data_IF_208932844241
#
_entry.id   IF_208932844241
#
_cell.length_a   1.000
_cell.length_b   1.000
_cell.length_c   1.000
_cell.angle_alpha   90.00
_cell.angle_beta   90.00
_cell.angle_gamma   90.00
#
_symmetry.space_group_name_H-M   'P 1'
#
loop_
_entity.id
_entity.type
_entity.pdbx_description
1 polymer ?
#
# COMPACT_ATOMS: atom_id res chain seq x y z
N UNK A 1 -1.15 4.30 25.99
CA UNK A 1 -0.72 2.86 24.91
C UNK A 1 0.24 3.13 23.98
N UNK A 2 1.04 2.18 23.80
CA UNK A 2 2.40 3.14 22.62
C UNK A 2 1.57 3.14 21.13
N UNK A 3 0.48 2.89 20.85
CA UNK A 3 -0.34 2.68 20.07
C UNK A 3 0.69 1.57 18.63
N UNK A 4 -0.68 1.82 17.79
CA UNK A 4 -0.06 0.60 16.85
C UNK A 4 1.72 0.78 16.17
N UNK A 5 2.21 2.04 16.19
CA UNK A 5 3.42 1.96 15.34
C UNK A 5 4.39 1.43 16.45
N UNK A 6 3.52 1.51 17.93
CA UNK A 6 4.79 1.17 18.95
C UNK A 6 5.25 -0.10 18.69
N UNK A 7 3.62 -1.35 18.46
CA UNK A 7 3.35 -1.90 18.98
C UNK A 7 4.06 -2.82 18.04
N UNK A 8 3.96 -2.13 17.03
CA UNK A 8 5.12 -2.97 15.72
C UNK A 8 6.59 -2.75 15.88
N UNK A 9 6.98 -1.76 16.55
CA UNK A 9 8.55 -1.58 16.66
C UNK A 9 8.95 -3.21 17.83
N UNK A 10 7.65 -2.90 18.66
CA UNK A 10 7.76 -4.18 19.62
C UNK A 10 8.44 -5.40 18.71
N UNK A 11 8.42 -5.86 17.63
CA UNK A 11 9.01 -6.89 16.84
C UNK A 11 10.35 -6.86 17.02
N UNK A 12 10.98 -5.72 17.02
CA UNK A 12 12.42 -5.43 16.50
C UNK A 12 13.10 -5.51 18.09
N UNK A 13 12.35 -5.05 19.40
CA UNK A 13 12.77 -5.90 20.86
C UNK A 13 12.59 -4.21 21.39
N UNK A 14 12.54 -3.91 22.58
CA UNK A 14 12.02 -2.90 23.62
C UNK A 14 13.13 -1.68 23.69
N UNK A 15 14.61 -2.13 22.67
CA UNK A 15 15.40 -1.18 22.56
C UNK A 15 14.86 -0.12 21.75
N UNK A 16 14.23 -0.60 20.48
CA UNK A 16 14.25 0.18 18.77
C UNK A 16 12.72 0.64 19.81
N UNK A 17 11.88 -0.31 20.08
CA UNK A 17 10.82 0.32 20.32
C UNK A 17 10.85 1.73 21.51
N UNK A 18 11.93 1.57 22.35
CA UNK A 18 11.89 2.85 23.08
C UNK A 18 12.32 4.37 22.11
N UNK A 19 13.36 4.10 21.17
CA UNK A 19 14.43 5.18 20.51
C UNK A 19 13.10 5.62 19.70
N UNK A 20 12.38 4.48 19.01
CA UNK A 20 11.19 4.70 18.05
C UNK A 20 10.07 5.68 18.62
N UNK A 21 9.50 5.28 19.82
CA UNK A 21 8.41 6.41 20.71
C UNK A 21 9.08 7.43 20.72
N UNK A 22 10.57 7.54 21.26
CA UNK A 22 11.16 9.02 21.82
C UNK A 22 11.14 9.79 20.11
N UNK A 23 11.39 9.36 19.44
CA UNK A 23 11.49 9.95 18.46
C UNK A 23 10.35 10.50 17.77
N UNK A 24 9.01 9.61 17.47
CA UNK A 24 7.56 9.87 17.17
C UNK A 24 7.58 10.81 17.79
N UNK A 25 7.26 11.38 19.16
CA UNK A 25 7.04 12.16 20.17
C UNK A 25 8.00 13.36 20.08
N UNK A 26 8.95 13.16 19.62
CA UNK A 26 10.09 14.60 19.22
C UNK A 26 9.79 15.22 17.99
N UNK A 27 9.35 14.26 17.11
CA UNK A 27 9.59 14.79 15.42
C UNK A 27 10.91 14.97 14.62
N UNK A 28 11.86 14.24 15.78
CA UNK A 28 13.37 14.15 15.65
C UNK A 28 14.23 14.46 16.41
N UNK A 29 15.62 14.04 16.48
CA UNK A 29 16.53 14.23 17.91
C UNK A 29 18.01 13.78 17.56
N UNK A 30 18.24 14.45 18.23
CA UNK A 30 20.12 14.10 18.51
C UNK A 30 20.34 13.06 19.43
N UNK A 31 21.35 12.21 19.36
CA UNK A 31 21.79 11.14 19.77
C UNK A 31 21.89 11.25 21.43
N UNK A 32 22.43 12.37 21.61
CA UNK A 32 22.09 12.85 23.16
C UNK A 32 20.69 13.08 24.07
N UNK A 33 19.99 13.54 23.28
CA UNK A 33 18.98 13.56 23.43
C UNK A 33 17.93 12.39 23.45
N UNK A 34 18.06 11.34 22.99
CA UNK A 34 17.85 10.05 22.71
C UNK A 34 18.46 9.56 23.85
N UNK A 35 19.72 9.47 24.35
CA UNK A 35 20.27 9.21 25.63
C UNK A 35 19.28 9.28 26.79
N UNK A 36 19.51 10.86 27.32
CA UNK A 36 18.51 11.46 27.95
C UNK A 36 17.42 10.84 28.05
N UNK A 37 16.48 10.89 26.90
CA UNK A 37 15.22 10.86 27.39
C UNK A 37 14.70 9.51 27.25
N UNK A 38 15.22 8.64 26.65
CA UNK A 38 15.14 6.82 27.15
C UNK A 38 15.59 6.36 28.35
N UNK A 39 16.57 6.75 28.89
CA UNK A 39 17.10 6.45 29.71
C UNK A 39 18.70 4.92 29.29
N UNK A 40 18.48 5.07 27.81
CA UNK A 40 19.17 3.81 27.46
C UNK A 40 20.63 4.36 27.82
N UNK A 41 21.64 3.29 27.67
CA UNK A 41 22.82 3.34 27.81
C UNK A 41 23.23 3.87 25.97
N UNK A 42 24.18 4.70 26.21
CA UNK A 42 25.18 5.30 24.73
C UNK A 42 25.24 4.21 23.87
N UNK A 43 25.66 3.01 24.23
CA UNK A 43 25.97 1.91 23.67
C UNK A 43 24.18 1.07 22.48
N UNK A 44 23.92 1.11 23.96
CA UNK A 44 22.29 0.25 23.25
C UNK A 44 21.46 1.57 22.33
N UNK A 45 21.76 2.98 22.67
CA UNK A 45 21.07 3.91 21.31
C UNK A 45 21.87 4.02 20.32
N UNK A 46 23.45 3.70 19.85
CA UNK A 46 23.78 3.49 18.79
C UNK A 46 24.07 2.19 18.32
N UNK A 47 23.90 1.41 18.74
CA UNK A 47 22.98 0.12 18.23
C UNK A 47 21.81 0.12 17.47
N UNK A 48 21.08 0.18 18.71
CA UNK A 48 19.26 0.54 18.48
C UNK A 48 19.48 1.12 16.96
N UNK A 49 19.95 2.81 16.52
CA UNK A 49 19.96 3.50 15.32
C UNK A 49 20.18 2.97 14.50
N UNK A 50 21.69 2.13 14.56
CA UNK A 50 22.37 1.92 13.33
C UNK A 50 21.41 0.36 12.73
N UNK A 51 20.88 -0.17 13.36
CA UNK A 51 19.67 -1.21 13.30
C UNK A 51 18.87 -0.45 12.51
N UNK A 52 17.93 0.53 13.44
CA UNK A 52 16.87 1.22 12.64
C UNK A 52 16.82 1.63 11.20
N UNK A 53 18.34 2.03 11.40
CA UNK A 53 18.94 2.52 9.70
C UNK A 53 18.68 2.07 8.65
N UNK A 54 19.73 1.05 9.66
CA UNK A 54 19.86 -0.82 8.18
C UNK A 54 18.81 -1.11 8.18
N UNK A 55 17.64 -1.19 8.45
CA UNK A 55 16.18 -1.62 8.13
C UNK A 55 14.88 -0.58 7.94
N UNK A 56 15.59 0.67 7.59
CA UNK A 56 15.11 1.89 6.61
C UNK A 56 14.11 2.68 7.62
N UNK A 57 14.09 2.29 9.53
CA UNK A 57 12.58 2.54 9.94
C UNK A 57 13.34 4.15 10.37
N UNK A 58 15.01 4.44 10.53
CA UNK A 58 14.90 5.92 10.64
C UNK A 58 15.45 6.59 9.59
N UNK A 59 15.57 7.90 9.53
CA UNK A 59 16.11 8.82 8.24
C UNK A 59 17.17 9.46 9.48
N UNK A 60 18.13 9.90 9.06
CA UNK A 60 18.51 10.84 9.64
C UNK A 60 19.34 12.16 8.74
N UNK A 61 19.47 13.48 9.03
CA UNK A 61 20.17 14.72 8.31
C UNK A 61 20.71 15.67 9.52
N UNK A 62 21.80 16.07 9.09
CA UNK A 62 22.66 17.21 9.37
C UNK A 62 22.20 18.38 9.96
N UNK A 63 22.11 19.06 10.59
CA UNK A 63 21.87 20.53 10.87
C UNK A 63 22.05 21.09 11.77
N UNK A 64 22.68 22.38 11.54
CA UNK A 64 23.71 22.33 12.43
C UNK A 64 25.20 22.23 12.61
N UNK A 65 26.01 21.30 12.15
CA UNK A 65 26.91 20.35 12.64
C UNK A 65 26.52 19.39 13.31
N UNK A 66 25.33 19.08 13.60
CA UNK A 66 24.57 18.39 14.47
C UNK A 66 23.74 16.83 13.52
N UNK A 67 24.13 15.91 14.41
CA UNK A 67 23.13 14.66 13.79
C UNK A 67 21.79 14.22 14.21
N UNK A 68 20.54 14.80 13.55
CA UNK A 68 18.96 14.40 13.64
C UNK A 68 18.61 13.43 12.79
N UNK A 69 18.07 12.38 13.98
CA UNK A 69 17.49 11.55 13.81
C UNK A 69 16.02 11.09 13.32
N UNK A 70 14.86 10.80 12.83
CA UNK A 70 13.61 10.74 12.39
C UNK A 70 13.08 9.66 12.05
N UNK A 71 11.80 9.08 12.90
CA UNK A 71 11.03 8.28 12.22
C UNK A 71 10.55 7.96 11.18
N UNK A 72 10.95 6.72 10.25
CA UNK A 72 10.17 6.74 9.23
C UNK A 72 8.70 6.02 9.29
N UNK A 73 7.51 6.80 10.14
CA UNK A 73 6.06 5.69 10.33
C UNK A 73 6.24 4.85 9.10
N UNK A 74 6.00 5.49 7.93
CA UNK A 74 5.59 4.96 6.84
C UNK A 74 6.15 3.12 6.49
N UNK A 75 7.53 3.53 6.64
CA UNK A 75 8.18 2.00 6.85
C UNK A 75 7.67 1.35 8.45
N UNK A 76 7.81 1.89 9.31
CA UNK A 76 6.77 0.56 10.28
C UNK A 76 5.52 0.29 9.92
N UNK A 77 4.56 1.43 9.23
CA UNK A 77 3.50 0.64 9.15
C UNK A 77 3.42 -0.12 7.11
N UNK A 78 4.38 -0.19 6.97
CA UNK A 78 4.90 -1.05 6.05
C UNK A 78 5.39 -2.39 6.10
N UNK A 79 6.02 -2.76 7.46
CA UNK A 79 5.83 -3.83 8.19
C UNK A 79 5.02 -5.10 8.13
N UNK A 80 3.48 -4.32 8.44
CA UNK A 80 2.16 -4.90 8.49
C UNK A 80 1.94 -5.68 6.79
N UNK A 81 2.73 -4.91 5.78
CA UNK A 81 1.97 -5.83 4.91
C UNK A 81 3.09 -6.99 4.65
N UNK A 82 4.41 -7.35 5.24
CA UNK A 82 5.38 -8.13 4.82
C UNK A 82 4.88 -9.12 4.04
N UNK A 83 3.98 -9.91 4.99
CA UNK A 83 3.59 -11.43 4.80
C UNK A 83 2.81 -11.37 3.31
N UNK A 84 1.91 -10.12 2.89
CA UNK A 84 1.33 -9.23 1.55
C UNK A 84 2.64 -9.46 0.68
N UNK A 85 3.22 -8.84 0.59
CA UNK A 85 4.54 -9.15 0.00
C UNK A 85 4.92 -10.09 -0.72
N UNK A 86 5.59 -10.85 0.58
CA UNK A 86 6.33 -12.45 0.09
C UNK A 86 4.81 -12.91 -0.37
N UNK A 87 4.03 -13.34 -0.36
CA UNK A 87 2.82 -14.35 -1.10
C UNK A 87 2.59 -13.28 -2.26
N UNK A 88 2.95 -11.93 -3.00
CA UNK A 88 2.62 -11.48 -3.60
C UNK A 88 3.96 -12.04 -5.45
N UNK A 89 4.82 -11.80 -3.99
CA UNK A 89 6.20 -12.46 -5.04
C UNK A 89 6.53 -13.87 -4.96
N UNK A 90 6.44 -14.73 -4.60
CA UNK A 90 5.77 -15.71 -4.59
C UNK A 90 4.88 -16.21 -5.29
N UNK A 91 3.42 -15.93 -5.63
CA UNK A 91 2.92 -16.00 -6.37
C UNK A 91 3.18 -15.76 -7.94
N UNK A 92 4.09 -14.56 -8.55
CA UNK A 92 5.03 -13.97 -9.37
C UNK A 92 5.50 -14.97 -9.83
N UNK A 93 6.83 -15.14 -8.97
CA UNK A 93 8.34 -15.09 -9.14
C UNK A 93 8.48 -16.81 -8.40
N UNK A 94 7.62 -16.94 -8.14
CA UNK A 94 7.79 -18.51 -7.05
C UNK A 94 8.68 -18.50 -5.82
N UNK A 95 8.55 -19.67 -4.99
CA UNK A 95 8.83 -19.81 -3.94
C UNK A 95 10.60 -19.66 -3.83
N UNK A 96 11.25 -19.89 -4.33
CA UNK A 96 12.83 -19.57 -4.22
C UNK A 96 12.99 -18.35 -4.16
N UNK A 97 12.73 -17.35 -5.37
CA UNK A 97 12.48 -15.87 -5.48
C UNK A 97 12.17 -15.49 -3.94
N UNK A 98 10.92 -15.81 -3.97
CA UNK A 98 9.92 -15.21 -2.56
C UNK A 98 11.51 -15.32 -1.54
N UNK A 99 11.99 -16.17 -1.01
CA UNK A 99 13.32 -16.37 0.05
C UNK A 99 14.54 -15.13 0.24
N UNK A 100 14.66 -15.15 -1.20
CA UNK A 100 15.23 -14.33 -1.71
C UNK A 100 14.99 -12.40 -1.13
N UNK A 101 13.89 -12.24 -1.85
CA UNK A 101 12.94 -11.61 -1.33
C UNK A 101 13.11 -10.92 0.03
N UNK A 102 12.41 -11.91 0.71
CA UNK A 102 11.99 -11.60 2.17
C UNK A 102 13.52 -11.37 3.00
N UNK A 103 14.60 -12.46 2.92
CA UNK A 103 15.74 -11.78 3.34
C UNK A 103 16.31 -10.25 3.41
N UNK A 104 16.01 -9.82 1.77
CA UNK A 104 16.36 -8.22 1.72
C UNK A 104 14.92 -7.47 2.34
N UNK A 105 13.76 -8.02 2.52
CA UNK A 105 12.92 -6.96 3.13
C UNK A 105 13.16 -6.81 4.64
N UNK A 106 13.41 -7.99 5.06
CA UNK A 106 13.44 -8.13 6.55
C UNK A 106 15.09 -7.19 7.31
N UNK A 107 15.77 -7.48 6.10
CA UNK A 107 17.42 -6.70 6.76
C UNK A 107 17.34 -5.30 6.00
N UNK A 108 16.81 -5.00 5.42
CA UNK A 108 16.49 -3.39 4.56
C UNK A 108 17.86 -3.71 3.46
N UNK A 109 18.83 -2.77 3.80
CA UNK A 109 19.94 -2.48 3.11
C UNK A 109 20.72 -3.69 3.10
N UNK A 110 20.78 -4.52 1.99
CA UNK A 110 21.53 -5.86 1.77
C UNK A 110 22.47 -6.24 1.05
N UNK A 111 23.66 -6.31 1.31
CA UNK A 111 24.92 -6.96 0.39
C UNK A 111 24.30 -8.42 -0.01
N UNK A 112 24.06 -8.79 -1.49
CA UNK A 112 23.99 -9.60 -1.65
C UNK A 112 25.18 -10.56 -1.99
N UNK A 113 25.30 -11.50 -1.87
CA UNK A 113 26.35 -12.76 -1.86
C UNK A 113 25.67 -13.49 -3.09
N UNK A 114 27.08 -14.10 -3.70
CA UNK A 114 26.95 -14.63 -5.32
C UNK A 114 25.60 -15.67 -5.46
N UNK A 115 25.63 -16.27 -4.34
CA UNK A 115 24.14 -17.33 -4.24
C UNK A 115 23.01 -16.72 -4.83
N UNK A 116 22.84 -15.29 -4.04
CA UNK A 116 21.45 -14.84 -3.83
C UNK A 116 21.07 -14.02 -4.96
N UNK A 117 22.37 -13.32 -5.72
CA UNK A 117 22.26 -12.69 -6.95
C UNK A 117 21.67 -13.31 -8.01
N UNK A 118 21.69 -14.35 -8.48
CA UNK A 118 20.97 -14.88 -9.52
C UNK A 118 19.08 -14.97 -8.96
N UNK A 119 19.20 -15.20 -8.02
CA UNK A 119 17.70 -15.17 -7.11
C UNK A 119 17.32 -13.43 -7.53
N UNK A 120 17.96 -12.73 -7.49
CA UNK A 120 17.72 -11.65 -7.14
C UNK A 120 17.69 -10.70 -8.72
N UNK A 121 18.40 -11.15 -9.43
CA UNK A 121 18.07 -10.37 -10.66
C UNK A 121 17.12 -10.64 -11.74
N UNK A 122 16.13 -11.24 -11.24
CA UNK A 122 14.65 -10.82 -12.03
C UNK A 122 14.20 -10.26 -11.70
N UNK A 123 13.93 -9.86 -9.73
CA UNK A 123 13.24 -8.80 -9.19
C UNK A 123 14.05 -7.67 -9.40
N UNK A 124 15.32 -7.24 -9.89
CA UNK A 124 16.22 -6.26 -9.99
C UNK A 124 15.51 -5.74 -11.62
N UNK A 125 15.28 -6.85 -12.37
CA UNK A 125 14.61 -6.53 -13.77
C UNK A 125 13.55 -5.99 -14.06
N UNK A 126 12.46 -6.72 -12.55
CA UNK A 126 11.18 -6.57 -12.72
C UNK A 126 10.97 -5.33 -11.82
N UNK A 127 12.33 -4.38 -11.54
CA UNK A 127 11.74 -3.42 -10.59
C UNK A 127 11.46 -3.08 -9.30
N UNK A 128 11.33 -4.34 -8.85
CA UNK A 128 11.22 -4.45 -7.71
C UNK A 128 12.11 -4.42 -6.25
N UNK A 129 12.83 -4.75 -6.46
CA UNK A 129 14.22 -4.65 -6.68
C UNK A 129 15.47 -3.37 -6.77
N UNK A 130 15.83 -2.55 -6.10
CA UNK A 130 16.99 -1.27 -6.49
C UNK A 130 18.20 -1.41 -6.25
N UNK A 131 19.28 -2.00 -7.23
CA UNK A 131 20.76 -2.22 -6.58
C UNK A 131 21.28 -0.82 -6.36
N UNK A 132 21.56 -0.15 -5.51
CA UNK A 132 22.42 0.75 -4.91
C UNK A 132 23.98 1.23 -4.64
N UNK A 133 24.56 1.99 -4.66
CA UNK A 133 25.93 2.25 -4.19
C UNK A 133 25.74 2.75 -2.83
N UNK A 134 26.96 2.59 -1.98
CA UNK A 134 27.52 3.02 -0.82
C UNK A 134 27.11 4.75 -0.74
N UNK A 135 27.07 5.28 -1.55
CA UNK A 135 26.75 6.91 -1.51
C UNK A 135 25.17 7.11 -1.98
N UNK A 136 24.43 6.01 -2.64
CA UNK A 136 23.13 6.49 -2.67
C UNK A 136 22.66 6.15 -1.75
N UNK A 137 23.14 4.84 -0.88
CA UNK A 137 22.11 4.31 0.04
C UNK A 137 22.84 5.63 1.01
N UNK A 138 23.69 6.28 1.06
CA UNK A 138 23.55 7.54 2.22
C UNK A 138 22.84 8.30 1.98
N UNK A 139 22.57 8.77 0.72
CA UNK A 139 21.22 9.73 0.24
C UNK A 139 20.21 9.49 0.52
N UNK A 140 20.02 8.49 0.08
CA UNK A 140 18.58 7.42 0.55
C UNK A 140 18.19 8.02 2.02
N UNK A 141 18.87 7.55 3.06
CA UNK A 141 18.96 7.83 4.35
C UNK A 141 18.55 9.01 4.94
N UNK A 142 19.33 9.91 3.85
CA UNK A 142 19.67 11.22 4.52
C UNK A 142 18.43 12.22 3.73
N UNK A 143 17.23 11.63 3.53
CA UNK A 143 16.23 12.72 3.23
C UNK A 143 16.37 13.87 1.52
N UNK A 144 17.66 13.88 1.23
CA UNK A 144 17.92 14.18 0.45
C UNK A 144 17.13 13.79 -1.16
N UNK A 145 15.49 14.80 -0.82
CA UNK A 145 14.62 14.72 -2.35
C UNK A 145 15.44 14.56 -3.59
N UNK A 146 14.60 13.44 -4.16
CA UNK A 146 14.43 12.99 -5.50
C UNK A 146 15.89 12.16 -5.96
N UNK A 147 15.44 10.91 -5.10
CA UNK A 147 16.11 9.35 -5.66
C UNK A 147 16.12 9.37 -7.27
N UNK A 148 14.76 9.78 -7.77
CA UNK A 148 14.63 9.64 -9.41
C UNK A 148 15.51 10.39 -10.23
N UNK A 149 15.74 11.63 -9.63
CA UNK A 149 16.44 13.14 -10.56
C UNK A 149 18.11 12.39 -10.13
N UNK A 150 18.54 11.74 -9.10
CA UNK A 150 19.70 10.93 -8.96
C UNK A 150 20.03 10.01 -9.86
N UNK A 151 19.28 9.26 -10.11
CA UNK A 151 19.49 7.85 -10.68
C UNK A 151 19.23 8.16 -12.49
N UNK A 152 18.19 9.13 -12.63
CA UNK A 152 18.51 9.44 -14.01
C UNK A 152 19.51 10.05 -14.29
N UNK A 153 20.30 11.06 -13.44
CA UNK A 153 21.58 11.32 -13.65
C UNK A 153 22.56 10.12 -13.52
N UNK A 154 22.69 9.54 -13.02
CA UNK A 154 23.54 8.55 -12.75
C UNK A 154 23.77 7.47 -13.57
N UNK A 155 22.27 7.31 -14.73
CA UNK A 155 22.57 6.55 -15.31
C UNK A 155 22.66 7.49 -17.21
N UNK A 156 22.57 8.72 -16.85
CA UNK A 156 23.20 9.56 -17.94
C UNK A 156 24.65 9.50 -17.90
N UNK A 157 25.31 9.33 -16.76
CA UNK A 157 27.03 9.58 -16.40
C UNK A 157 28.04 8.26 -16.70
N UNK A 158 26.61 7.25 -16.83
CA UNK A 158 26.88 5.77 -16.99
C UNK A 158 27.41 5.47 -18.52
N UNK A 159 26.41 6.14 -18.98
CA UNK A 159 26.49 6.04 -20.47
C UNK A 159 27.16 7.13 -20.80
N UNK A 160 28.03 8.23 -20.52
CA UNK A 160 29.17 9.16 -20.54
C UNK A 160 30.37 8.78 -20.55
N UNK A 161 30.50 7.58 -19.25
CA UNK A 161 31.16 6.63 -18.62
C UNK A 161 31.73 5.62 -19.67
N UNK A 162 30.80 4.83 -20.04
CA UNK A 162 31.21 3.74 -21.38
C UNK A 162 32.02 3.66 -22.16
N UNK A 163 31.52 5.53 -22.68
CA UNK A 163 32.45 5.82 -23.73
C UNK A 163 33.90 5.95 -23.74
N UNK A 164 34.29 5.93 -21.92
CA UNK A 164 35.47 6.45 -22.14
C UNK A 164 36.34 5.01 -21.09
N UNK A 165 35.37 4.17 -21.22
CA UNK A 165 36.53 2.66 -20.19
C UNK A 165 36.55 1.65 -21.17
N UNK A 166 37.89 1.47 -21.95
CA UNK A 166 38.36 0.23 -22.82
C UNK A 166 39.43 -0.07 -21.93
N UNK A 167 39.77 0.03 -20.52
CA UNK A 167 40.93 -0.18 -19.67
C UNK A 167 41.57 -0.53 -18.80
N UNK A 168 39.88 -0.16 -17.89
CA UNK A 168 41.11 -0.96 -16.09
C UNK A 168 39.58 -1.84 -16.37
N UNK A 169 39.94 -3.35 -15.40
CA UNK A 169 39.77 -3.93 -14.50
C UNK A 169 38.78 -3.43 -13.64
N UNK A 170 37.83 -3.17 -13.47
CA UNK A 170 36.66 -2.62 -12.54
C UNK A 170 36.34 -3.19 -11.48
N UNK A 171 37.26 -2.92 -10.50
CA UNK A 171 36.46 -4.29 -9.05
C UNK A 171 35.46 -3.66 -9.15
N UNK A 172 34.71 -4.91 -8.88
CA UNK A 172 32.80 -4.88 -8.80
C UNK A 172 32.43 -3.58 -7.29
N UNK A 173 32.31 -2.83 -7.46
CA UNK A 173 31.86 -1.81 -5.96
C UNK A 173 31.16 -2.80 -5.38
N UNK A 174 31.02 -2.90 -4.00
CA UNK A 174 29.95 -3.56 -3.52
C UNK A 174 28.41 -2.53 -3.65
N UNK A 175 27.77 -3.71 -4.25
CA UNK A 175 26.38 -3.35 -4.11
C UNK A 175 25.03 -3.16 -3.05
N UNK A 176 24.66 -2.44 -2.41
CA UNK A 176 23.29 -2.71 -1.64
C UNK A 176 22.22 -2.73 -2.45
N UNK A 177 21.20 -3.97 -2.01
CA UNK A 177 20.01 -4.51 -2.74
C UNK A 177 18.86 -3.56 -1.53
N UNK A 178 17.66 -2.73 -2.44
CA UNK A 178 16.54 -2.22 -1.26
C UNK A 178 15.68 -2.63 -2.21
N UNK A 179 14.48 -3.13 -1.62
CA UNK A 179 13.38 -2.86 -2.45
C UNK A 179 12.47 -1.76 -2.37
N UNK A 180 11.65 -1.27 -3.66
CA UNK A 180 11.31 -0.67 -4.21
C UNK A 180 9.41 -0.47 -3.52
N UNK A 181 9.35 -0.04 -2.40
CA UNK A 181 7.88 -0.24 -2.27
C UNK A 181 6.80 0.40 -2.75
N UNK A 182 7.57 1.11 -3.65
CA UNK A 182 5.85 2.29 -4.76
C UNK A 182 6.04 1.10 -5.47
N UNK A 183 6.73 0.46 -6.34
CA UNK A 183 6.90 -0.84 -7.06
C UNK A 183 5.45 -1.80 -6.69
N UNK A 184 6.45 -2.38 -5.86
CA UNK A 184 5.20 -3.42 -4.96
C UNK A 184 4.07 -2.35 -4.32
N UNK A 185 3.81 -1.59 -3.88
CA UNK A 185 2.33 -1.05 -3.85
C UNK A 185 1.56 -1.16 -5.31
N UNK A 186 2.04 -0.49 -6.32
CA UNK A 186 1.64 -0.40 -7.59
C UNK A 186 1.29 -2.11 -8.10
N UNK A 187 1.93 -2.91 -7.65
CA UNK A 187 1.50 -4.33 -7.92
C UNK A 187 0.88 -5.28 -7.07
N UNK A 188 0.72 -4.64 -5.55
CA UNK A 188 -0.68 -4.77 -5.13
C UNK A 188 -1.80 -4.01 -5.27
N UNK A 189 -1.64 -2.91 -5.96
CA UNK A 189 -3.02 -2.60 -6.63
C UNK A 189 -3.68 -3.28 -7.44
N UNK A 190 -2.49 -3.34 -8.56
CA UNK A 190 -2.57 -4.03 -9.78
C UNK A 190 -3.53 -5.48 -9.72
N UNK A 191 -2.93 -6.20 -8.69
CA UNK A 191 -3.13 -7.91 -8.05
C UNK A 191 -5.36 -7.67 -7.87
N UNK A 192 -4.80 -6.78 -6.72
CA UNK A 192 -6.23 -6.17 -6.01
C UNK A 192 -7.80 -5.94 -7.36
N UNK A 193 -6.88 -4.80 -8.75
CA UNK A 193 -7.88 -4.58 -9.47
C UNK A 193 -8.14 -6.12 -10.21
N UNK A 194 -7.04 -6.93 -10.52
CA UNK A 194 -7.61 -7.94 -11.09
C UNK A 194 -8.57 -9.18 -10.68
N UNK A 195 -8.08 -8.89 -8.85
CA UNK A 195 -9.12 -9.89 -8.60
C UNK A 195 -10.51 -9.23 -8.58
N UNK A 196 -10.79 -7.78 -8.86
CA UNK A 196 -12.27 -7.30 -8.87
C UNK A 196 -12.74 -7.50 -10.09
N UNK A 197 -11.88 -7.02 -11.37
CA UNK A 197 -12.39 -8.17 -12.12
C UNK A 197 -12.56 -9.27 -12.75
N UNK A 198 -11.84 -10.33 -11.99
CA UNK A 198 -12.35 -11.59 -12.30
C UNK A 198 -13.63 -11.56 -11.59
N UNK A 199 -13.92 -11.03 -10.46
CA UNK A 199 -15.21 -11.39 -9.97
C UNK A 199 -16.08 -10.99 -10.41
N UNK A 200 -16.14 -9.88 -11.56
CA UNK A 200 -16.90 -8.84 -12.18
C UNK A 200 -17.35 -9.60 -13.19
N UNK A 201 -16.21 -9.85 -14.08
CA UNK A 201 -16.26 -10.13 -15.52
C UNK A 201 -15.98 -11.22 -15.80
N UNK A 202 -15.99 -12.05 -17.04
CA UNK A 202 -15.75 -13.20 -17.48
C UNK A 202 -14.17 -13.50 -17.26
N UNK A 203 -13.35 -14.57 -17.78
CA UNK A 203 -12.19 -15.17 -17.48
C UNK A 203 -11.53 -14.48 -18.73
N UNK A 204 -12.02 -13.62 -20.00
CA UNK A 204 -11.67 -13.10 -21.10
C UNK A 204 -11.40 -11.59 -20.61
N UNK A 205 -12.58 -10.64 -19.99
CA UNK A 205 -11.62 -9.34 -19.37
C UNK A 205 -10.87 -9.34 -18.44
N UNK A 206 -10.72 -10.45 -17.76
CA UNK A 206 -9.30 -10.59 -16.56
C UNK A 206 -8.02 -10.37 -17.62
N UNK A 207 -8.16 -11.60 -18.70
CA UNK A 207 -6.67 -11.51 -19.17
C UNK A 207 -6.72 -9.82 -20.26
N UNK A 208 -7.45 -9.72 -21.15
CA UNK A 208 -7.25 -8.87 -21.91
C UNK A 208 -7.21 -7.07 -20.66
N UNK A 209 -7.76 -7.02 -19.19
CA UNK A 209 -7.50 -6.06 -18.22
C UNK A 209 -5.73 -5.78 -17.70
N UNK A 210 -5.41 -7.40 -17.43
CA UNK A 210 -4.16 -8.08 -17.57
C UNK A 210 -3.05 -7.20 -18.60
N UNK A 211 -3.29 -6.99 -19.89
CA UNK A 211 -2.85 -6.74 -20.85
C UNK A 211 -2.31 -4.63 -20.84
N UNK A 212 -3.77 -4.45 -20.23
CA UNK A 212 -4.04 -3.35 -19.99
C UNK A 212 -3.24 -2.42 -18.54
N UNK A 213 -2.77 -3.33 -17.47
CA UNK A 213 -2.35 -3.22 -16.23
C UNK A 213 -0.61 -2.44 -16.32
N UNK A 214 0.12 -3.34 -17.03
CA UNK A 214 1.36 -3.03 -17.28
C UNK A 214 1.19 -1.70 -18.43
N UNK A 215 0.49 -0.86 -18.93
CA UNK A 215 0.65 0.35 -19.76
C UNK A 215 0.03 1.52 -18.93
N UNK A 216 0.66 2.61 -19.83
CA UNK A 216 0.27 4.02 -19.09
C UNK A 216 -0.60 4.75 -19.93
N UNK A 217 -0.53 4.45 -21.60
CA UNK A 217 -1.68 4.61 -22.55
C UNK A 217 -1.63 3.30 -23.18
N UNK A 218 -3.38 3.63 -23.16
CA UNK A 218 -3.75 2.04 -23.69
C UNK A 218 -4.76 2.09 -24.83
N UNK A 219 -3.91 1.31 -26.09
CA UNK A 219 -4.73 1.54 -27.36
C UNK A 219 -5.35 -0.27 -27.58
N UNK A 220 -6.49 -0.13 -28.78
CA UNK A 220 -7.02 -1.50 -28.77
C UNK A 220 -5.81 -2.56 -29.47
N UNK A 221 -5.09 -1.79 -30.45
CA UNK A 221 -4.05 -2.06 -30.82
C UNK A 221 -3.11 -2.84 -30.52
N UNK A 222 -2.82 -1.99 -30.03
CA UNK A 222 -1.44 -2.59 -28.64
C UNK A 222 -1.93 -3.60 -27.82
N UNK A 223 -2.96 -3.84 -27.43
CA UNK A 223 -3.55 -4.70 -26.87
C UNK A 223 -3.87 -5.93 -27.36
N UNK A 224 -4.09 -5.97 -28.72
CA UNK A 224 -4.47 -6.82 -29.54
C UNK A 224 -2.51 -7.67 -29.68
N UNK A 225 -1.83 -6.83 -29.87
CA UNK A 225 -0.80 -7.00 -29.89
C UNK A 225 0.23 -8.14 -28.98
N UNK A 226 -0.54 -7.48 -27.37
CA UNK A 226 0.16 -8.52 -26.35
C UNK A 226 -0.40 -9.43 -26.20
N UNK A 227 -1.73 -10.15 -26.90
CA UNK A 227 -2.47 -10.87 -26.68
C UNK A 227 -2.19 -11.83 -28.38
N UNK A 228 -1.42 -11.46 -28.98
CA UNK A 228 -1.63 -12.60 -30.35
C UNK A 228 -1.07 -13.87 -30.04
N UNK A 229 -0.84 -14.41 -28.79
CA UNK A 229 -0.79 -16.20 -28.45
C UNK A 229 -2.12 -16.28 -28.21
N UNK A 230 -3.23 -15.50 -28.07
CA UNK A 230 -4.42 -15.85 -27.64
C UNK A 230 -5.65 -16.24 -28.62
N UNK A 231 -5.94 -17.14 -29.40
CA UNK A 231 -6.54 -17.23 -30.08
C UNK A 231 -8.12 -17.34 -29.88
N UNK A 232 -8.52 -17.23 -29.07
CA UNK A 232 -9.93 -16.94 -28.84
C UNK A 232 -10.47 -15.62 -28.22
N UNK A 233 -9.82 -14.72 -28.33
CA UNK A 233 -9.39 -13.51 -27.60
C UNK A 233 -9.76 -12.28 -29.41
N UNK A 234 -11.03 -11.58 -29.89
CA UNK A 234 -11.24 -10.85 -31.11
C UNK A 234 -11.17 -9.59 -30.60
N UNK A 235 -10.50 -8.70 -31.93
CA UNK A 235 -11.12 -7.33 -31.60
C UNK A 235 -12.32 -6.68 -31.12
N UNK A 236 -13.11 -7.51 -31.13
CA UNK A 236 -14.62 -6.85 -31.05
C UNK A 236 -14.75 -7.15 -29.41
N UNK A 237 -14.11 -7.80 -28.97
CA UNK A 237 -13.66 -8.44 -27.82
C UNK A 237 -13.25 -7.33 -27.04
N UNK A 238 -11.93 -6.91 -26.99
CA UNK A 238 -11.03 -6.09 -26.36
C UNK A 238 -11.74 -4.83 -26.20
N UNK A 239 -12.61 -4.52 -27.41
CA UNK A 239 -13.31 -2.81 -27.61
C UNK A 239 -14.88 -2.82 -26.63
N UNK A 240 -15.29 -3.98 -27.21
CA UNK A 240 -16.72 -3.97 -26.04
C UNK A 240 -15.62 -4.23 -24.24
N UNK A 241 -14.99 -4.91 -23.87
CA UNK A 241 -14.38 -4.82 -22.63
C UNK A 241 -14.27 -3.56 -22.47
N UNK A 242 -13.04 -2.75 -23.20
CA UNK A 242 -12.67 -1.29 -22.95
C UNK A 242 -13.71 -0.25 -23.01
N UNK A 243 -14.87 -0.24 -22.94
CA UNK A 243 -15.98 0.38 -23.30
C UNK A 243 -16.62 0.00 -22.02
N UNK A 244 -16.71 -1.31 -21.32
CA UNK A 244 -17.10 -1.51 -20.35
C UNK A 244 -16.44 -1.06 -18.60
N UNK A 245 -14.89 -1.25 -19.00
CA UNK A 245 -14.00 -0.85 -18.08
C UNK A 245 -13.92 1.03 -18.48
N UNK A 246 -14.06 1.51 -19.32
CA UNK A 246 -14.59 2.72 -19.58
C UNK A 246 -15.87 3.45 -18.02
N UNK A 247 -16.46 2.87 -18.60
CA UNK A 247 -18.13 3.21 -17.77
C UNK A 247 -17.73 2.96 -16.01
N UNK A 248 -16.94 1.72 -16.06
CA UNK A 248 -16.42 1.65 -14.38
C UNK A 248 -15.80 2.27 -14.09
N UNK A 249 -14.80 3.10 -14.65
CA UNK A 249 -13.80 3.65 -13.91
C UNK A 249 -12.42 3.35 -14.18
N UNK A 250 -12.58 2.16 -14.61
CA UNK A 250 -11.04 1.18 -14.04
C UNK A 250 -10.46 1.97 -15.51
N UNK A 251 -10.50 2.52 -16.68
CA UNK A 251 -9.92 3.40 -17.44
C UNK A 251 -10.83 4.58 -17.82
N UNK A 252 -10.00 5.52 -18.54
CA UNK A 252 -10.47 6.69 -18.91
C UNK A 252 -10.35 7.02 -20.42
N UNK A 253 -11.20 7.37 -21.04
CA UNK A 253 -11.26 7.87 -22.80
C UNK A 253 -10.27 9.24 -22.66
N UNK A 254 -9.33 9.28 -23.42
CA UNK A 254 -8.06 10.56 -23.80
C UNK A 254 -9.08 11.49 -24.51
N UNK A 255 -9.04 12.67 -23.74
CA UNK A 255 -10.14 14.07 -24.89
C UNK A 255 -10.07 14.35 -25.59
N UNK A 256 -8.16 14.07 -26.38
CA UNK A 256 -7.89 14.31 -27.83
C UNK A 256 -8.49 13.46 -28.80
N UNK A 257 -9.55 13.15 -29.12
CA UNK A 257 -10.06 12.61 -30.02
C UNK A 257 -9.31 11.30 -30.72
N UNK A 258 -8.58 10.69 -29.76
CA UNK A 258 -8.10 9.14 -30.02
C UNK A 258 -8.72 7.87 -29.58
N UNK A 259 -8.88 6.94 -30.07
CA UNK A 259 -8.87 5.83 -29.10
C UNK A 259 -8.16 5.44 -28.15
N UNK A 260 -7.72 6.31 -27.61
CA UNK A 260 -6.96 6.24 -26.63
C UNK A 260 -7.42 5.94 -25.17
N UNK A 261 -6.96 5.64 -24.32
CA UNK A 261 -7.43 5.42 -23.04
C UNK A 261 -5.86 5.38 -21.72
N UNK A 262 -6.60 5.66 -20.58
CA UNK A 262 -5.82 5.88 -19.70
C UNK A 262 -6.30 5.67 -18.08
N UNK A 263 -5.09 5.29 -16.97
CA UNK A 263 -5.94 4.79 -15.91
C UNK A 263 -5.14 6.07 -14.98
N UNK A 264 -6.74 6.73 -14.47
CA UNK A 264 -6.88 7.44 -13.67
C UNK A 264 -6.58 7.11 -12.38
N UNK A 265 -5.94 7.68 -11.56
CA UNK A 265 -4.94 7.00 -10.19
C UNK A 265 -6.18 7.12 -8.87
N UNK A 266 -6.74 8.33 -9.31
CA UNK A 266 -8.01 8.92 -8.16
C UNK A 266 -9.27 7.90 -8.68
N UNK A 267 -9.62 7.22 -9.56
CA UNK A 267 -10.83 6.69 -9.95
C UNK A 267 -10.06 5.24 -9.38
N UNK A 268 -9.21 4.90 -9.79
CA UNK A 268 -8.32 3.88 -9.03
C UNK A 268 -8.66 3.26 -8.31
N UNK A 269 -8.05 4.27 -6.89
CA UNK A 269 -8.57 4.59 -6.03
C UNK A 269 -9.41 4.46 -4.87
N UNK A 270 -10.73 5.06 -5.65
CA UNK A 270 -12.35 5.24 -5.28
C UNK A 270 -12.70 4.03 -5.59
N UNK A 271 -12.28 3.25 -6.64
CA UNK A 271 -13.25 1.66 -7.06
C UNK A 271 -12.59 1.02 -5.74
N UNK A 272 -11.13 0.64 -5.48
CA UNK A 272 -10.53 0.13 -4.39
C UNK A 272 -11.42 0.37 -3.14
N UNK A 273 -11.38 1.52 -2.78
CA UNK A 273 -11.81 1.94 -1.46
C UNK A 273 -13.56 1.42 -1.48
N UNK A 274 -14.60 1.60 -2.22
CA UNK A 274 -15.79 1.43 -2.35
C UNK A 274 -15.78 -0.19 -2.50
N UNK A 275 -14.66 -1.00 -3.34
CA UNK A 275 -14.92 -1.95 -2.85
C UNK A 275 -14.49 -2.64 -1.41
N UNK A 276 -13.68 -2.20 -0.45
CA UNK A 276 -13.19 -3.06 0.62
C UNK A 276 -14.12 -2.56 1.39
N UNK A 277 -14.97 -1.29 1.25
CA UNK A 277 -16.04 -0.43 2.18
C UNK A 277 -17.27 -1.71 2.03
N UNK A 278 -17.39 -1.85 0.64
CA UNK A 278 -18.78 -3.21 0.25
C UNK A 278 -18.28 -4.14 0.69
N UNK A 279 -17.27 -4.63 1.09
CA UNK A 279 -17.06 -6.16 1.99
C UNK A 279 -17.19 -6.00 3.13
N UNK A 280 -16.27 -4.83 3.68
CA UNK A 280 -16.85 -4.63 5.37
C UNK A 280 -18.36 -4.26 5.83
N UNK A 281 -19.27 -3.77 4.75
CA UNK A 281 -20.39 -4.05 5.10
C UNK A 281 -20.94 -5.34 4.60
N UNK A 282 -20.92 -5.92 3.80
CA UNK A 282 -21.31 -7.18 3.48
C UNK A 282 -21.18 -8.05 4.25
N UNK A 283 -20.14 -8.97 5.31
CA UNK A 283 -19.94 -8.99 6.67
C UNK A 283 -20.77 -8.60 7.45
N UNK A 284 -21.77 -7.54 7.72
CA UNK A 284 -21.87 -7.03 8.76
C UNK A 284 -23.67 -7.01 8.16
N UNK A 285 -24.50 -6.15 7.19
CA UNK A 285 -25.82 -6.29 6.47
C UNK A 285 -25.59 -5.98 5.14
N UNK A 286 -26.71 -7.17 4.55
CA UNK A 286 -26.59 -6.91 3.25
C UNK A 286 -27.85 -5.71 2.84
N UNK A 287 -28.69 -5.58 3.19
CA UNK A 287 -29.24 -3.97 3.29
C UNK A 287 -28.62 -2.65 3.71
N UNK A 288 -27.65 -2.85 4.21
CA UNK A 288 -26.44 -1.75 4.49
C UNK A 288 -26.60 -1.24 3.33
N UNK A 289 -25.54 -2.87 2.98
CA UNK A 289 -24.72 -2.25 1.91
C UNK A 289 -25.30 -1.76 0.57
N UNK A 290 -26.58 -2.18 0.64
CA UNK A 290 -27.33 -1.88 -0.83
C UNK A 290 -28.20 -0.76 -0.71
N UNK A 291 -28.34 0.04 0.79
CA UNK A 291 -28.48 1.65 0.99
C UNK A 291 -27.21 2.50 0.19
N UNK A 292 -25.87 1.65 1.04
CA UNK A 292 -24.69 2.65 0.78
C UNK A 292 -24.76 2.65 -0.50
N UNK A 293 -24.61 1.59 -1.75
CA UNK A 293 -24.12 1.88 -2.78
C UNK A 293 -25.51 2.76 -3.35
N UNK A 294 -26.39 2.28 -2.88
CA UNK A 294 -27.38 3.17 -3.70
C UNK A 294 -27.42 4.94 -3.30
N UNK A 295 -27.41 5.38 -2.06
CA UNK A 295 -26.25 6.42 -2.03
C UNK A 295 -24.99 7.17 -2.70
N UNK A 296 -24.20 5.94 -2.66
CA UNK A 296 -22.99 6.58 -3.32
C UNK A 296 -23.63 7.00 -5.10
N UNK A 297 -24.69 6.57 -5.37
CA UNK A 297 -25.19 7.11 -7.37
C UNK A 297 -26.05 8.20 -6.89
N UNK A 298 -26.69 8.42 -5.82
CA UNK A 298 -27.81 9.30 -5.51
C UNK A 298 -27.52 10.96 -5.36
N UNK A 299 -26.09 9.95 -4.20
CA UNK A 299 -25.16 11.61 -3.52
C UNK A 299 -25.68 11.85 -2.47
N UNK A 300 -27.68 12.41 -2.54
CA UNK A 300 -28.02 13.05 -0.99
C UNK A 300 -29.35 12.50 -0.99
N UNK A 301 -30.01 11.89 -0.39
CA UNK A 301 -31.45 11.35 -0.19
C UNK A 301 -32.29 11.68 1.01
N UNK A 302 -33.15 11.97 0.76
CA UNK A 302 -34.37 12.23 2.11
C UNK A 302 -34.72 10.47 2.52
N UNK A 303 -35.33 9.93 3.73
CA UNK A 303 -35.65 8.94 4.16
C UNK A 303 -36.57 8.48 3.81
N UNK A 304 -37.33 8.87 2.91
CA UNK A 304 -38.45 8.56 2.01
C UNK A 304 -38.08 7.88 1.12
N UNK A 305 -37.24 8.46 0.26
CA UNK A 305 -36.28 8.00 -1.16
C UNK A 305 -35.97 7.34 -0.84
N UNK A 306 -34.90 7.06 0.40
CA UNK A 306 -34.01 5.86 0.45
C UNK A 306 -35.02 4.47 0.67
N UNK A 307 -36.29 4.89 1.01
CA UNK A 307 -37.23 3.85 1.01
C UNK A 307 -37.50 3.07 -0.18
N UNK A 308 -37.94 4.13 -1.02
CA UNK A 308 -38.29 3.96 -2.56
C UNK A 308 -37.46 3.33 -3.39
N UNK A 309 -36.05 4.08 -3.25
CA UNK A 309 -34.69 3.23 -4.14
C UNK A 309 -34.09 2.25 -3.58
N UNK A 310 -34.14 1.99 -2.53
CA UNK A 310 -33.72 0.82 -1.99
C UNK A 310 -34.70 -0.30 -2.22
N UNK A 311 -35.48 -0.08 -2.13
CA UNK A 311 -36.53 -1.45 -2.41
C UNK A 311 -36.29 -2.38 -0.60
N UNK A 312 -36.12 -1.46 -0.12
CA UNK A 312 -35.82 -2.39 1.36
C UNK A 312 -36.91 -2.10 2.42
N UNK A 313 -37.83 -2.64 2.72
CA UNK A 313 -38.68 -2.36 4.24
C UNK A 313 -38.50 -1.22 4.92
N UNK A 314 -39.32 -0.62 5.06
CA UNK A 314 -39.14 0.80 5.88
C UNK A 314 -38.58 0.63 7.19
N UNK A 315 -39.25 -0.72 7.79
CA UNK A 315 -38.17 -0.72 9.82
C UNK A 315 -36.87 -0.83 9.54
N UNK A 316 -36.67 -1.63 7.93
CA UNK A 316 -35.10 -2.31 7.71
C UNK A 316 -34.35 -1.23 7.82
N UNK A 317 -34.69 -0.03 6.82
CA UNK A 317 -34.02 0.97 5.93
C UNK A 317 -33.98 1.70 7.43
N UNK A 318 -34.65 1.79 8.23
CA UNK A 318 -34.48 2.93 9.38
C UNK A 318 -33.07 2.23 10.86
N UNK A 319 -33.03 0.97 10.99
CA UNK A 319 -32.01 0.47 11.51
C UNK A 319 -30.66 0.11 10.45
N UNK A 320 -30.60 -0.01 9.63
CA UNK A 320 -29.61 0.52 8.45
C UNK A 320 -28.85 1.47 8.10
N UNK A 321 -29.88 2.66 8.07
CA UNK A 321 -29.16 4.03 8.25
C UNK A 321 -28.69 4.52 9.49
N UNK A 322 -29.67 3.90 10.26
CA UNK A 322 -29.11 4.03 11.94
C UNK A 322 -27.22 3.71 12.09
N UNK A 323 -27.32 2.34 11.27
CA UNK A 323 -26.14 1.66 11.77
C UNK A 323 -24.46 1.91 11.03
N UNK A 324 -25.19 2.42 10.02
CA UNK A 324 -24.19 3.46 8.74
C UNK A 324 -24.06 4.76 9.23
N UNK A 325 -25.25 5.48 9.81
CA UNK A 325 -24.56 6.73 10.59
C UNK A 325 -23.34 6.50 11.84
N UNK A 326 -23.86 5.85 12.67
CA UNK A 326 -22.94 5.45 13.48
C UNK A 326 -21.87 4.64 13.51
N UNK A 327 -21.67 4.05 12.40
CA UNK A 327 -20.27 3.61 12.17
C UNK A 327 -20.06 4.60 11.48
N UNK A 328 -20.26 5.64 10.83
CA UNK A 328 -19.69 7.00 10.29
C UNK A 328 -19.85 6.78 8.75
N UNK A 329 -20.18 5.45 8.09
CA UNK A 329 -20.92 5.49 6.48
C UNK A 329 -21.67 6.55 6.09
N UNK A 330 -22.73 7.24 6.64
CA UNK A 330 -23.59 8.63 5.88
C UNK A 330 -23.44 9.36 7.60
N UNK A 331 -23.72 10.75 6.94
CA UNK A 331 -23.55 11.88 7.28
C UNK A 331 -24.98 12.35 7.38
N UNK A 332 -26.02 12.55 8.25
CA UNK A 332 -27.23 13.42 7.96
C UNK A 332 -26.78 15.04 8.12
N UNK A 333 -27.11 15.59 7.10
CA UNK A 333 -27.09 17.25 6.07
C UNK A 333 -28.53 17.77 6.65
N UNK A 334 -28.38 19.43 7.26
CA UNK A 334 -29.51 19.91 6.96
C UNK A 334 -29.27 21.21 5.35
N UNK A 335 -30.61 20.70 4.63
CA UNK A 335 -30.23 21.81 3.93
C UNK A 335 -31.77 23.05 4.41
N UNK A 336 -31.42 23.81 3.91
CA UNK A 336 -32.84 25.09 4.01
C UNK A 336 -31.76 26.12 5.06
N UNK A 337 -31.42 26.71 4.69
CA UNK A 337 -30.55 28.12 5.54
C UNK A 337 -31.59 29.10 5.77
N UNK A 338 -32.33 29.36 6.96
CA UNK A 338 -33.51 30.09 6.95
C UNK A 338 -34.96 29.60 6.65
N UNK A 339 -34.85 27.96 6.37
CA UNK A 339 -36.74 28.10 6.57
C UNK A 339 -37.17 27.25 8.02
N UNK A 340 -38.15 27.73 8.17
CA UNK A 340 -39.03 27.15 9.83
C UNK A 340 -38.59 25.98 9.78
N UNK A 341 -38.39 25.09 9.12
CA UNK A 341 -38.29 23.14 9.17
C UNK A 341 -36.98 22.81 8.08
N UNK A 342 -36.02 22.90 8.54
CA UNK A 342 -34.75 21.92 8.10
C UNK A 342 -35.32 20.72 7.47
N UNK A 343 -34.92 20.53 5.80
CA UNK A 343 -34.83 19.52 4.91
C UNK A 343 -33.53 18.31 5.70
N UNK A 344 -33.85 17.29 5.87
CA UNK A 344 -32.89 16.19 6.52
C UNK A 344 -32.42 15.31 5.37
N UNK A 345 -31.55 15.34 4.77
CA UNK A 345 -30.77 14.99 3.56
C UNK A 345 -29.46 13.83 4.13
N UNK A 346 -29.42 12.64 3.76
CA UNK A 346 -28.38 11.65 4.43
C UNK A 346 -27.44 11.79 2.71
N UNK A 347 -25.95 11.98 3.30
CA UNK A 347 -24.83 11.97 2.38
C UNK A 347 -23.89 11.11 2.52
N UNK A 348 -23.19 10.52 1.25
CA UNK A 348 -22.19 9.42 2.16
C UNK A 348 -20.74 10.34 1.19
N UNK A 349 -19.78 10.52 2.23
CA UNK A 349 -18.57 10.84 1.73
C UNK A 349 -17.60 10.33 1.91
N UNK A 350 -17.26 9.24 1.08
CA UNK A 350 -16.27 8.56 0.91
C UNK A 350 -14.80 8.90 1.64
N UNK A 351 -14.36 9.85 1.38
CA UNK A 351 -12.91 10.17 1.95
C UNK A 351 -12.80 10.52 4.02
N UNK A 352 -14.58 10.98 3.93
CA UNK A 352 -14.98 10.80 5.33
C UNK A 352 -14.74 9.35 5.83
N UNK A 353 -15.59 8.21 5.30
CA UNK A 353 -15.80 7.03 5.54
C UNK A 353 -14.55 6.36 5.74
N UNK A 354 -13.94 6.84 4.20
CA UNK A 354 -12.06 6.31 4.44
C UNK A 354 -11.61 6.24 5.58
N UNK A 355 -11.46 7.46 6.15
CA UNK A 355 -10.71 7.91 7.21
C UNK A 355 -11.21 7.02 8.54
N UNK A 356 -12.71 6.97 9.09
CA UNK A 356 -13.67 6.71 10.11
C UNK A 356 -12.86 5.30 9.88
N UNK A 357 -13.32 4.44 9.41
CA UNK A 357 -12.96 3.33 9.33
C UNK A 357 -11.98 2.56 9.21
N UNK A 358 -10.78 3.33 8.20
CA UNK A 358 -9.27 3.22 8.60
C UNK A 358 -8.58 3.31 9.78
N UNK A 359 -9.19 4.26 11.15
CA UNK A 359 -8.83 4.48 12.40
C UNK A 359 -9.82 3.34 13.43
N UNK A 360 -11.10 2.81 12.92
CA UNK A 360 -10.98 1.67 13.18
C UNK A 360 -10.68 0.39 13.09
N UNK A 361 -9.88 0.21 12.02
CA UNK A 361 -9.41 -0.61 11.71
C UNK A 361 -7.95 -0.58 12.59
N UNK A 362 -7.60 0.51 12.01
CA UNK A 362 -6.43 0.73 12.97
C UNK A 362 -6.12 0.60 14.49
N UNK A 363 -7.19 0.42 15.01
CA UNK A 363 -7.38 0.11 16.52
C UNK A 363 -7.68 -1.13 16.76
N UNK A 364 -7.86 -2.14 15.61
CA UNK A 364 -8.66 -3.44 16.08
C UNK A 364 -6.80 -4.44 15.70
N UNK A 365 -6.35 -3.57 14.54
CA UNK A 365 -5.00 -4.17 14.59
C UNK A 365 -4.08 -3.69 15.76
N UNK A 366 -4.35 -2.65 15.97
CA UNK A 366 -3.10 -2.42 17.67
C UNK A 366 -3.64 -3.61 18.52
N UNK A 367 -4.85 -3.53 18.87
CA UNK A 367 -5.32 -4.76 19.78
C UNK A 367 -4.71 -5.98 19.61
N UNK A 368 -4.82 -6.92 18.21
CA UNK A 368 -4.28 -7.80 17.04
C UNK A 368 -3.01 -7.98 17.55
N UNK A 369 -2.04 -7.28 17.67
CA UNK A 369 -0.65 -7.14 17.25
C UNK A 369 -0.13 -7.29 18.20
N UNK A 370 -1.16 -6.51 19.57
CA UNK A 370 -0.66 -6.67 21.22
C UNK A 370 -0.52 -8.00 21.41
N UNK A 371 -1.56 -8.67 20.92
CA UNK A 371 -2.48 -10.18 21.47
C UNK A 371 -1.15 -11.22 20.87
N UNK A 372 -0.76 -10.96 19.55
CA UNK A 372 0.37 -11.87 18.87
C UNK A 372 1.27 -11.37 19.93
N UNK A 373 2.41 -10.42 20.19
CA UNK A 373 3.10 -10.05 20.62
C UNK A 373 3.61 -10.43 22.09
N UNK A 374 2.16 -10.93 23.17
CA UNK A 374 2.35 -11.36 24.14
C UNK A 374 2.16 -12.97 23.36
N UNK A 375 1.09 -13.87 22.71
CA UNK A 375 1.68 -15.21 22.74
C UNK A 375 3.22 -15.41 21.88
N UNK A 376 3.85 -14.81 21.72
CA UNK A 376 5.10 -14.94 20.93
C UNK A 376 6.08 -14.41 21.92
N UNK A 377 6.25 -14.02 23.10
CA UNK A 377 6.94 -14.14 24.17
C UNK A 377 6.26 -15.25 25.27
N UNK A 378 5.37 -16.10 25.02
CA UNK A 378 5.14 -17.36 25.75
C UNK A 378 5.24 -18.49 25.03
N UNK A 379 5.23 -18.08 23.85
CA UNK A 379 5.55 -19.47 23.05
C UNK A 379 6.57 -20.40 22.73
N UNK A 380 7.93 -19.06 23.30
CA UNK A 380 9.35 -19.51 23.58
C UNK A 380 9.45 -20.03 24.40
N UNK A 381 8.40 -20.57 25.96
CA UNK A 381 8.56 -21.04 27.21
C UNK A 381 7.52 -22.09 26.73
N UNK A 382 6.57 -22.62 26.19
CA UNK A 382 5.95 -23.75 26.26
C UNK A 382 5.00 -24.09 24.57
N UNK A 383 5.84 -25.35 24.10
CA UNK A 383 5.66 -25.36 22.86
C UNK A 383 4.54 -26.21 22.17
N UNK A 384 2.77 -25.72 22.94
CA UNK A 384 1.52 -26.14 22.65
C UNK A 384 0.33 -25.35 22.00
N UNK A 385 0.60 -24.63 21.19
CA UNK A 385 -0.32 -23.18 21.65
C UNK A 385 -0.51 -22.72 19.69
N UNK A 386 -0.54 -23.35 18.81
CA UNK A 386 -0.16 -23.90 17.32
C UNK A 386 -1.66 -23.11 16.14
N UNK A 387 -2.97 -23.65 16.93
CA UNK A 387 -3.94 -23.42 15.93
C UNK A 387 -4.92 -21.71 16.09
N UNK A 388 -4.77 -21.57 17.57
CA UNK A 388 -5.40 -20.08 17.61
C UNK A 388 -4.36 -18.81 16.94
N UNK A 389 -2.99 -19.03 16.62
CA UNK A 389 -2.13 -17.89 16.37
C UNK A 389 -2.39 -17.85 14.66
N UNK A 390 -2.69 -18.94 13.76
CA UNK A 390 -2.86 -18.75 12.28
C UNK A 390 -4.12 -18.12 12.39
N UNK A 391 -4.86 -18.11 12.82
CA UNK A 391 -6.60 -17.50 12.65
C UNK A 391 -6.19 -16.05 12.82
N UNK A 392 -5.48 -15.43 13.68
CA UNK A 392 -5.70 -14.32 13.78
C UNK A 392 -4.46 -13.75 13.02
N UNK A 393 -3.70 -14.10 12.70
CA UNK A 393 -2.59 -14.08 11.64
C UNK A 393 -3.12 -13.57 10.15
N UNK A 394 -4.06 -14.56 9.93
CA UNK A 394 -4.44 -14.49 8.71
C UNK A 394 -5.93 -13.15 8.47
N UNK A 395 -6.42 -13.12 9.75
CA UNK A 395 -7.17 -11.67 9.95
C UNK A 395 -6.64 -10.93 9.78
N UNK A 396 -5.41 -10.61 10.70
CA UNK A 396 -4.58 -9.26 10.56
C UNK A 396 -3.91 -9.44 9.55
N UNK A 397 -3.42 -10.36 8.18
CA UNK A 397 -3.10 -9.78 7.06
C UNK A 397 -4.34 -9.35 6.07
N UNK A 398 -5.62 -9.64 6.32
CA UNK A 398 -6.87 -9.42 5.79
C UNK A 398 -6.71 -7.89 6.19
N UNK A 399 -7.11 -7.38 7.12
CA UNK A 399 -7.00 -5.66 7.75
C UNK A 399 -5.80 -5.00 7.43
N UNK A 400 -4.89 -5.26 7.51
CA UNK A 400 -3.56 -4.49 7.50
C UNK A 400 -4.11 -4.25 5.56
N UNK A 401 -4.22 -5.42 4.56
CA UNK A 401 -4.50 -4.92 3.53
C UNK A 401 -5.91 -3.83 3.38
N UNK A 402 -6.57 -4.34 3.98
CA UNK A 402 -7.88 -2.85 3.65
C UNK A 402 -7.48 -1.80 4.51
N UNK A 403 -6.52 -2.00 5.66
CA UNK A 403 -6.04 -0.54 6.20
C UNK A 403 -4.94 0.24 4.81
N UNK A 404 -4.07 -0.51 4.11
CA UNK A 404 -3.56 -0.11 3.15
C UNK A 404 -4.33 0.60 2.23
N UNK A 405 -5.31 -0.22 1.43
CA UNK A 405 -6.75 0.36 0.39
C UNK A 405 -7.30 1.94 0.90
N UNK A 406 -7.42 1.81 2.19
CA UNK A 406 -8.39 3.05 3.02
C UNK A 406 -7.22 3.87 3.16
N UNK A 407 -5.67 3.98 3.39
CA UNK A 407 -4.92 4.38 3.47
C UNK A 407 -4.45 5.19 2.02
N UNK A 408 -4.64 4.50 0.96
CA UNK A 408 -4.07 5.34 0.01
C UNK A 408 -4.57 6.84 -0.34
N UNK A 409 -3.72 7.68 0.27
CA UNK A 409 -3.43 9.02 -0.18
C UNK A 409 -1.97 9.27 -0.72
N UNK A 410 -2.26 9.12 -1.95
CA UNK A 410 -0.79 9.79 -2.79
C UNK A 410 0.11 8.80 -3.08
N UNK A 411 -0.62 7.77 -3.56
CA UNK A 411 0.61 6.93 -4.17
C UNK A 411 1.14 7.58 -5.54
N UNK A 412 1.70 8.30 -5.95
CA UNK A 412 2.17 8.49 -7.07
C UNK A 412 2.73 7.29 -7.70
N UNK A 413 1.79 6.44 -8.91
CA UNK A 413 2.27 5.45 -9.97
C UNK A 413 3.73 5.96 -10.56
N UNK A 414 4.51 5.36 -10.61
CA UNK A 414 5.82 6.05 -11.11
C UNK A 414 5.38 5.64 -12.94
N UNK A 415 4.80 6.54 -13.22
CA UNK A 415 4.74 5.92 -14.61
C UNK A 415 5.98 5.96 -15.32
N UNK A 416 6.25 4.80 -15.04
CA UNK A 416 7.79 4.32 -15.99
C UNK A 416 7.49 5.68 -17.34
N UNK A 417 8.39 6.49 -17.39
CA UNK A 417 8.61 7.38 -18.87
C UNK A 417 9.16 6.65 -19.76
N UNK A 418 8.75 5.13 -20.22
CA UNK A 418 9.46 4.85 -21.92
C UNK A 418 8.86 5.77 -23.17
#
# INVERSE_FOLDING_TARGET
MPGLVGEILGDYGTILQKIGLFLRKRNGSTMEYITQGTSLAYSQVIHGLSLMIQRRLVKYFQYEKKVHYVLDTDMAYRRMYFGTYCSLVEDLFGEEVAEGFMKILVNGFTKVNISLEKKVEELVSAGVIISISMKEAGILVAESKNLGEHMTRDRQDKVNEEVHRKSRKTVERARFHVIDFDALHAMMINNRLLALVKKRYLSKAERIYKSILGRNLVTVDAIIESLEDEADITRGDVVSCIKYFNNCGLVRKSMDCTETYFKDEDDIRKILVVDTLNRILSENSKEARRIFNMMLEYKSLEDKDIVIKSLVPSHIVKKAVLMLHSNGFMVLKHTGAGESRPVLEWQVDIDRVSRIVSEEIKRVLEESWTLINQRWGYIGSNGDGEDGGRKELERMLGLSLDFFVLGIRNISFKSEIF
#
